data_IF_780870709568
#
_entry.id   IF_780870709568
#
_cell.length_a   1.000
_cell.length_b   1.000
_cell.length_c   1.000
_cell.angle_alpha   90.00
_cell.angle_beta   90.00
_cell.angle_gamma   90.00
#
_symmetry.space_group_name_H-M   'P 1'
#
loop_
_entity.id
_entity.type
_entity.pdbx_description
1 polymer ?
#
# COMPACT_ATOMS: atom_id res chain seq x y z
N UNK A 1 38.44 -45.94 16.61
CA UNK A 1 39.60 -46.02 15.77
C UNK A 1 39.26 -46.03 14.30
N UNK A 2 40.69 -45.04 13.83
CA UNK A 2 40.45 -44.45 12.49
C UNK A 2 39.52 -43.55 11.60
N UNK A 3 40.26 -42.26 11.68
CA UNK A 3 40.88 -41.32 11.08
C UNK A 3 39.86 -41.38 9.84
N UNK A 4 39.90 -39.92 8.82
CA UNK A 4 40.31 -39.36 8.81
C UNK A 4 40.81 -39.22 6.86
N UNK A 5 40.36 -38.46 6.21
CA UNK A 5 41.24 -38.41 4.67
C UNK A 5 40.70 -37.30 4.75
N UNK A 6 41.31 -36.20 4.90
CA UNK A 6 40.85 -34.97 3.80
C UNK A 6 42.08 -35.09 2.35
N UNK A 7 41.45 -34.66 1.72
CA UNK A 7 42.26 -34.13 -0.05
C UNK A 7 42.16 -33.05 -0.34
N UNK A 8 43.07 -32.00 0.11
CA UNK A 8 43.22 -31.16 -0.99
C UNK A 8 43.24 -31.36 -2.33
N UNK A 9 43.10 -30.59 -3.41
CA UNK A 9 42.90 -30.42 -4.82
C UNK A 9 43.71 -28.95 -5.11
N UNK A 10 44.83 -29.02 -5.61
CA UNK A 10 45.44 -28.43 -5.54
C UNK A 10 45.70 -27.81 -7.28
N UNK A 11 45.86 -26.33 -7.34
CA UNK A 11 46.20 -25.61 -8.47
C UNK A 11 46.64 -26.66 -9.87
N UNK A 12 46.44 -26.73 -10.64
CA UNK A 12 47.34 -27.64 -12.05
C UNK A 12 46.71 -25.84 -13.43
N UNK A 13 48.08 -25.36 -13.05
CA UNK A 13 48.08 -24.00 -13.98
C UNK A 13 49.03 -25.11 -15.41
N UNK A 14 48.39 -25.03 -16.43
CA UNK A 14 48.88 -25.46 -17.43
C UNK A 14 49.00 -24.47 -18.43
N UNK A 15 50.22 -24.11 -19.12
CA UNK A 15 50.77 -23.11 -19.74
C UNK A 15 51.07 -23.87 -20.93
N UNK A 16 50.28 -23.22 -21.67
CA UNK A 16 50.81 -24.12 -23.02
C UNK A 16 50.25 -22.66 -24.48
N UNK A 17 51.79 -22.00 -24.99
CA UNK A 17 52.06 -21.55 -25.11
C UNK A 17 52.02 -21.57 -26.85
N UNK A 18 51.55 -20.91 -28.08
CA UNK A 18 51.52 -21.02 -29.21
C UNK A 18 51.24 -19.68 -29.54
N UNK A 19 52.78 -19.22 -30.48
CA UNK A 19 52.99 -18.23 -31.28
C UNK A 19 52.35 -17.96 -32.32
N UNK A 20 51.98 -16.77 -32.76
CA UNK A 20 52.05 -15.84 -33.79
C UNK A 20 51.44 -15.98 -34.79
N UNK A 21 50.26 -15.28 -34.82
CA UNK A 21 49.67 -14.63 -36.62
C UNK A 21 49.80 -13.58 -36.48
N UNK A 22 50.91 -11.93 -37.05
CA UNK A 22 50.13 -10.83 -37.50
C UNK A 22 49.34 -10.90 -38.14
N UNK A 23 47.75 -10.27 -38.07
CA UNK A 23 47.44 -9.93 -38.78
C UNK A 23 46.95 -7.96 -38.78
N UNK A 24 47.34 -7.24 -39.30
CA UNK A 24 47.28 -5.93 -38.78
C UNK A 24 46.04 -5.50 -39.71
N UNK A 25 44.74 -5.57 -38.39
CA UNK A 25 43.89 -4.94 -38.98
C UNK A 25 43.60 -3.83 -37.73
N UNK A 26 43.46 -2.18 -38.25
CA UNK A 26 43.60 -1.16 -38.11
C UNK A 26 42.45 -0.82 -37.59
N UNK A 27 41.39 -1.99 -36.87
CA UNK A 27 40.16 -0.98 -36.50
C UNK A 27 40.15 0.03 -35.28
N UNK A 28 39.84 1.17 -35.97
CA UNK A 28 39.59 2.22 -34.78
C UNK A 28 38.87 2.04 -34.34
N UNK A 29 38.92 1.61 -33.27
CA UNK A 29 38.17 1.46 -31.82
C UNK A 29 37.56 2.95 -31.78
N UNK A 30 36.27 3.46 -32.49
CA UNK A 30 35.59 4.61 -31.50
C UNK A 30 35.12 3.99 -30.22
N UNK A 31 35.36 5.19 -28.99
CA UNK A 31 34.85 4.40 -27.83
C UNK A 31 32.79 4.44 -28.25
N UNK A 32 32.71 3.29 -27.52
CA UNK A 32 31.17 3.43 -27.78
C UNK A 32 30.76 3.93 -26.61
N UNK A 33 30.15 5.35 -26.99
CA UNK A 33 29.43 6.28 -26.03
C UNK A 33 28.19 5.41 -25.07
N UNK A 34 28.61 5.16 -23.73
CA UNK A 34 27.67 4.30 -22.93
C UNK A 34 26.36 5.06 -23.12
N UNK A 35 25.23 5.03 -23.31
CA UNK A 35 23.96 5.84 -23.25
C UNK A 35 24.04 6.82 -21.69
N UNK A 36 24.47 7.92 -21.72
CA UNK A 36 24.13 8.48 -19.97
C UNK A 36 22.53 8.13 -19.58
N UNK A 37 22.73 7.44 -18.41
CA UNK A 37 21.37 6.62 -18.21
C UNK A 37 20.70 8.16 -18.51
N UNK A 38 18.79 8.49 -18.55
CA UNK A 38 18.10 9.15 -19.13
C UNK A 38 18.11 10.26 -17.82
N UNK A 39 18.25 11.71 -17.66
CA UNK A 39 18.71 12.38 -16.66
C UNK A 39 17.10 12.78 -16.22
N UNK A 40 17.23 12.31 -15.32
CA UNK A 40 15.75 11.74 -14.28
C UNK A 40 15.65 13.32 -14.22
N UNK A 41 14.00 13.39 -14.61
CA UNK A 41 12.89 14.82 -14.89
C UNK A 41 13.51 16.03 -13.66
N UNK A 42 13.89 17.37 -14.27
CA UNK A 42 14.07 18.08 -12.53
C UNK A 42 12.73 18.42 -12.01
N UNK A 43 11.98 18.25 -13.13
CA UNK A 43 10.34 18.33 -12.07
C UNK A 43 10.05 17.80 -11.79
N UNK A 44 8.85 17.38 -10.37
CA UNK A 44 8.15 16.87 -9.72
C UNK A 44 6.82 16.28 -10.79
N UNK A 45 6.57 15.13 -11.02
CA UNK A 45 5.60 14.66 -11.47
C UNK A 45 4.32 14.78 -10.95
N UNK A 46 3.18 15.78 -11.06
CA UNK A 46 1.91 15.53 -10.61
C UNK A 46 0.74 14.97 -11.22
N UNK A 47 0.68 13.96 -10.30
CA UNK A 47 -0.20 12.29 -10.39
C UNK A 47 -1.43 12.18 -10.55
N UNK A 48 -2.20 13.32 -10.31
CA UNK A 48 -3.57 13.45 -10.26
C UNK A 48 -4.17 14.49 -10.62
N UNK A 49 -5.94 14.85 -10.96
CA UNK A 49 -5.94 16.29 -11.25
C UNK A 49 -6.57 16.67 -9.99
N UNK A 50 -6.85 18.24 -9.36
CA UNK A 50 -7.18 18.84 -8.51
C UNK A 50 -8.68 18.86 -8.44
N UNK A 51 -9.46 18.08 -8.91
CA UNK A 51 -10.76 18.22 -8.91
C UNK A 51 -10.64 17.61 -7.43
N UNK A 52 -12.28 18.25 -6.71
CA UNK A 52 -12.32 17.99 -5.14
C UNK A 52 -11.28 17.46 -4.36
N UNK A 53 -9.85 18.24 -4.58
CA UNK A 53 -8.93 18.50 -3.81
C UNK A 53 -9.25 19.38 -2.44
N UNK A 54 -8.69 18.68 -1.44
CA UNK A 54 -8.85 19.07 -0.37
C UNK A 54 -7.78 20.42 -0.54
N UNK A 55 -8.56 21.83 0.68
CA UNK A 55 -7.68 23.12 0.04
C UNK A 55 -7.00 22.94 1.53
N UNK A 56 -5.60 23.50 1.15
CA UNK A 56 -4.69 23.71 2.13
C UNK A 56 -3.96 22.49 2.50
N UNK A 57 -3.72 21.68 1.21
CA UNK A 57 -2.87 21.01 1.81
C UNK A 57 -2.47 19.37 0.36
N UNK A 58 -1.05 19.25 0.01
CA UNK A 58 -0.90 18.41 -1.03
C UNK A 58 0.21 17.27 -0.29
N UNK A 59 0.06 16.48 -0.85
CA UNK A 59 0.76 15.22 -0.67
C UNK A 59 1.56 14.94 -1.47
N UNK A 60 3.58 15.14 -1.00
CA UNK A 60 4.56 14.79 -1.75
C UNK A 60 5.28 13.61 -1.67
N UNK A 61 6.01 12.98 -2.67
CA UNK A 61 6.92 12.04 -2.10
C UNK A 61 8.27 12.81 -2.91
N UNK A 62 8.93 12.80 -1.95
CA UNK A 62 10.40 13.03 -2.11
C UNK A 62 11.80 11.51 -3.24
N UNK A 63 12.52 12.22 -3.69
CA UNK A 63 13.79 11.57 -4.01
C UNK A 63 14.27 10.29 -3.03
N UNK A 64 14.61 9.25 -3.11
CA UNK A 64 15.42 8.85 -2.40
C UNK A 64 16.98 9.36 -1.74
N UNK A 65 17.55 10.43 -2.69
CA UNK A 65 18.84 10.58 -2.46
C UNK A 65 18.85 11.72 -0.88
N UNK A 66 17.42 12.05 -1.00
CA UNK A 66 17.17 13.12 0.48
C UNK A 66 17.03 12.47 1.76
N UNK A 67 16.77 11.48 1.80
CA UNK A 67 16.24 10.83 2.86
C UNK A 67 16.69 11.39 4.42
N UNK A 68 18.60 10.78 4.18
CA UNK A 68 19.17 11.24 5.58
C UNK A 68 19.43 12.92 5.92
N UNK A 69 18.75 13.43 4.77
CA UNK A 69 18.32 15.10 5.07
C UNK A 69 17.06 15.56 5.95
N UNK A 70 16.06 14.80 5.29
CA UNK A 70 14.71 14.85 6.14
C UNK A 70 15.00 13.71 7.23
N UNK A 71 15.33 12.94 7.42
CA UNK A 71 15.57 11.94 8.82
C UNK A 71 16.00 13.52 10.07
N UNK A 72 17.52 13.98 9.27
CA UNK A 72 18.02 14.56 10.46
C UNK A 72 16.88 16.15 11.00
N UNK A 73 16.48 16.92 9.68
CA UNK A 73 15.33 17.82 9.82
C UNK A 73 14.06 17.57 11.09
N UNK A 74 13.60 16.45 10.40
CA UNK A 74 12.37 15.92 11.24
C UNK A 74 13.01 15.51 13.05
N UNK A 75 13.96 14.96 12.95
CA UNK A 75 14.76 14.99 14.07
C UNK A 75 14.93 16.16 15.37
N UNK A 76 15.22 17.21 14.62
CA UNK A 76 15.63 18.48 15.12
C UNK A 76 14.62 19.07 15.41
N UNK A 77 13.27 18.90 14.58
CA UNK A 77 12.28 19.37 14.82
C UNK A 77 11.26 19.03 15.51
N UNK A 78 11.00 18.29 16.34
CA UNK A 78 10.35 17.04 16.81
C UNK A 78 9.59 17.83 17.87
N UNK A 79 8.22 18.43 17.90
CA UNK A 79 7.26 16.94 18.54
C UNK A 79 6.92 16.07 18.68
N UNK A 80 6.51 15.50 19.52
CA UNK A 80 6.06 14.25 19.30
C UNK A 80 5.40 13.38 17.83
N UNK A 81 4.58 14.41 16.98
CA UNK A 81 4.39 13.88 16.09
C UNK A 81 5.25 13.91 15.00
N UNK A 82 6.10 13.95 14.89
CA UNK A 82 7.21 14.12 13.41
C UNK A 82 7.21 14.99 12.53
N UNK A 83 6.23 16.48 13.13
CA UNK A 83 5.90 17.28 12.22
C UNK A 83 7.01 18.39 12.10
N UNK A 84 7.11 19.49 10.96
CA UNK A 84 8.27 20.17 10.81
C UNK A 84 8.19 21.11 10.26
N UNK A 85 8.41 22.38 10.33
CA UNK A 85 7.75 23.63 9.44
C UNK A 85 8.93 23.94 8.14
N UNK A 86 10.23 23.42 8.09
CA UNK A 86 11.54 23.37 7.63
C UNK A 86 11.60 21.76 7.26
N UNK A 87 12.10 21.64 5.69
CA UNK A 87 12.59 20.33 5.39
C UNK A 87 14.24 20.33 5.46
N UNK A 88 14.80 21.31 5.99
CA UNK A 88 16.23 21.73 5.86
C UNK A 88 16.53 21.40 4.05
N UNK A 89 16.19 21.14 3.16
CA UNK A 89 16.33 21.57 1.61
C UNK A 89 16.26 22.59 1.06
N UNK A 90 16.82 23.69 0.91
CA UNK A 90 16.92 25.28 0.38
C UNK A 90 15.64 25.11 -0.23
N UNK A 91 15.33 24.50 -1.23
CA UNK A 91 14.53 24.85 -2.15
C UNK A 91 13.51 24.92 -2.16
N UNK A 92 13.03 23.42 -1.30
CA UNK A 92 12.08 23.09 -1.05
C UNK A 92 11.29 24.05 0.58
N UNK A 93 12.38 24.77 1.27
CA UNK A 93 12.23 25.57 2.09
C UNK A 93 11.45 27.13 1.61
N UNK A 94 12.59 27.44 0.37
CA UNK A 94 11.31 28.58 -0.19
C UNK A 94 10.48 28.27 -0.48
N UNK A 95 9.94 27.11 -1.62
CA UNK A 95 8.81 26.62 -1.92
C UNK A 95 7.44 26.52 -0.85
N UNK A 96 7.86 25.97 -0.04
CA UNK A 96 6.90 26.30 1.28
C UNK A 96 6.77 27.83 1.68
N UNK A 97 7.52 28.65 2.22
CA UNK A 97 7.50 29.93 2.34
C UNK A 97 6.42 30.14 1.43
N UNK A 98 6.67 30.11 -0.04
CA UNK A 98 5.96 31.02 -1.04
C UNK A 98 4.67 30.86 -1.31
N UNK A 99 4.69 29.39 -0.77
CA UNK A 99 2.85 28.85 -0.36
C UNK A 99 2.21 28.94 1.20
N UNK A 100 3.29 29.99 1.52
CA UNK A 100 2.56 30.12 2.81
C UNK A 100 2.63 28.21 3.83
N UNK A 101 3.06 27.71 3.84
CA UNK A 101 3.27 26.75 4.35
C UNK A 101 3.46 26.52 6.04
N UNK A 102 2.92 26.25 6.88
CA UNK A 102 3.35 26.03 8.48
C UNK A 102 3.26 24.53 8.60
N UNK A 103 3.08 23.37 7.99
CA UNK A 103 3.66 21.91 8.18
C UNK A 103 4.16 21.12 7.57
N UNK A 104 5.01 20.32 7.42
CA UNK A 104 5.06 19.30 6.66
C UNK A 104 5.64 17.97 7.68
N UNK A 105 4.57 16.66 7.86
CA UNK A 105 4.99 16.09 8.50
C UNK A 105 4.68 14.59 7.59
N UNK A 106 5.60 13.88 7.64
CA UNK A 106 5.55 12.17 7.26
C UNK A 106 4.08 11.90 7.11
N UNK A 107 3.14 11.21 5.94
CA UNK A 107 2.38 10.49 6.53
C UNK A 107 2.18 9.07 6.69
N UNK A 108 3.85 8.44 6.54
CA UNK A 108 3.89 6.84 6.83
C UNK A 108 4.84 7.43 8.15
N UNK A 109 4.61 6.94 9.68
CA UNK A 109 4.86 7.69 11.21
C UNK A 109 5.80 6.46 10.78
N UNK A 110 7.50 6.63 11.44
CA UNK A 110 8.77 5.78 11.96
C UNK A 110 7.61 4.56 12.99
N UNK A 111 7.71 3.81 12.75
CA UNK A 111 7.21 2.69 13.35
C UNK A 111 8.48 0.96 13.56
N UNK A 112 7.98 0.05 14.09
CA UNK A 112 8.87 -1.17 14.03
C UNK A 112 9.59 -2.21 12.68
N UNK A 113 8.78 -1.12 11.78
CA UNK A 113 8.93 -2.18 10.05
C UNK A 113 9.62 -1.19 9.53
N UNK A 114 10.36 -0.05 10.39
CA UNK A 114 10.89 1.07 9.00
C UNK A 114 11.82 0.49 8.18
N UNK A 115 12.72 -0.49 8.24
CA UNK A 115 13.19 -1.23 6.96
C UNK A 115 12.32 -1.34 5.97
N UNK A 116 11.15 -2.29 5.17
CA UNK A 116 10.09 -2.51 5.15
C UNK A 116 9.51 -1.19 4.68
N UNK A 117 9.02 -0.42 5.11
CA UNK A 117 8.81 1.33 5.16
C UNK A 117 10.18 2.02 3.96
N UNK A 118 10.89 1.87 4.46
CA UNK A 118 11.80 2.01 3.62
C UNK A 118 12.29 1.45 2.47
N UNK A 119 12.33 0.51 2.37
CA UNK A 119 12.18 -0.44 1.00
C UNK A 119 10.94 -0.10 -0.08
N UNK A 120 10.11 0.40 0.58
CA UNK A 120 8.62 0.30 -0.08
C UNK A 120 8.94 1.71 -0.46
N UNK A 121 9.56 3.12 -0.25
CA UNK A 121 9.68 4.56 0.00
C UNK A 121 8.56 4.63 0.59
N UNK A 122 7.80 4.44 1.44
CA UNK A 122 6.81 4.86 1.63
C UNK A 122 7.14 5.98 3.07
N UNK A 123 8.49 5.98 3.52
CA UNK A 123 9.08 6.74 4.42
C UNK A 123 9.46 8.36 3.32
N UNK A 124 9.46 8.25 2.61
CA UNK A 124 9.11 9.66 2.02
C UNK A 124 8.32 10.68 1.37
N UNK A 125 7.01 9.70 1.74
CA UNK A 125 6.02 10.20 1.75
C UNK A 125 5.48 11.21 2.79
N UNK A 126 5.21 12.24 2.25
CA UNK A 126 4.71 13.98 3.00
C UNK A 126 3.44 14.41 3.13
N UNK A 127 2.82 15.08 3.72
CA UNK A 127 1.67 15.61 3.62
C UNK A 127 1.94 17.20 4.31
N UNK A 128 2.21 18.16 3.29
CA UNK A 128 2.19 19.80 3.39
C UNK A 128 0.77 20.27 3.13
N UNK A 129 0.91 21.28 4.38
CA UNK A 129 -0.42 22.38 4.59
C UNK A 129 0.26 23.16 4.57
N UNK A 130 -0.77 23.97 4.03
CA UNK A 130 -0.51 25.61 4.11
C UNK A 130 -1.95 26.28 4.17
N UNK A 131 -1.78 27.49 4.02
CA UNK A 131 -2.99 28.32 4.10
C UNK A 131 -4.49 28.03 2.67
N UNK A 132 -5.13 27.78 3.64
CA UNK A 132 -6.37 27.15 2.64
C UNK A 132 -6.80 28.29 1.33
N UNK A 133 -6.62 29.65 1.63
CA UNK A 133 -6.58 30.70 0.40
C UNK A 133 -5.91 30.53 -0.50
N UNK A 134 -4.46 29.43 -0.45
CA UNK A 134 -3.73 29.52 -1.31
C UNK A 134 -4.14 28.21 -2.48
N UNK A 135 -4.17 28.93 -3.74
CA UNK A 135 -4.68 27.93 -4.45
C UNK A 135 -3.85 26.74 -5.20
N UNK A 136 -4.75 25.67 -4.45
CA UNK A 136 -3.77 24.53 -4.32
C UNK A 136 -2.51 24.00 -6.03
N UNK A 137 -3.93 24.24 -6.88
CA UNK A 137 -3.41 23.86 -8.49
C UNK A 137 -1.48 24.58 -8.22
N UNK A 138 -2.06 26.62 -8.08
CA UNK A 138 -0.47 27.16 -7.91
C UNK A 138 0.57 26.48 -7.03
N UNK A 139 -0.15 26.38 -5.75
CA UNK A 139 0.83 25.42 -4.65
C UNK A 139 1.38 24.12 -5.43
N UNK A 140 0.81 23.39 -6.04
CA UNK A 140 1.22 22.11 -6.24
C UNK A 140 2.25 22.12 -7.60
N UNK A 141 2.32 23.30 -8.63
CA UNK A 141 2.94 24.04 -9.78
C UNK A 141 4.32 24.31 -9.13
N UNK A 142 4.41 25.35 -7.94
CA UNK A 142 5.36 25.55 -7.29
C UNK A 142 6.51 24.44 -6.36
N UNK A 143 5.64 23.72 -6.08
CA UNK A 143 6.40 22.51 -5.21
C UNK A 143 7.01 21.07 -6.33
N UNK A 144 6.37 21.62 -7.39
CA UNK A 144 6.95 20.74 -9.24
C UNK A 144 8.04 21.15 -9.40
N UNK A 145 8.81 22.64 -8.92
CA UNK A 145 10.15 23.45 -9.53
C UNK A 145 11.05 22.24 -8.52
N UNK A 146 10.73 21.81 -7.14
CA UNK A 146 11.25 21.68 -6.60
C UNK A 146 11.94 20.50 -6.94
N UNK A 147 13.64 20.17 -7.36
CA UNK A 147 13.99 18.89 -7.99
C UNK A 147 14.19 17.76 -7.24
N UNK A 148 14.19 17.94 -5.75
CA UNK A 148 14.22 16.60 -4.67
C UNK A 148 13.02 15.94 -4.55
N UNK A 149 11.86 17.03 -5.40
CA UNK A 149 10.17 15.94 -5.01
C UNK A 149 10.64 15.36 -6.34
N UNK A 150 9.62 13.32 -6.15
CA UNK A 150 9.26 13.23 -7.40
C UNK A 150 8.00 13.09 -7.79
N UNK A 151 7.34 13.01 -6.99
CA UNK A 151 5.64 12.86 -6.97
C UNK A 151 5.14 14.15 -6.22
N UNK A 152 3.74 14.63 -6.57
CA UNK A 152 3.25 15.34 -6.00
C UNK A 152 1.36 14.79 -6.56
N UNK A 153 0.86 14.51 -5.37
CA UNK A 153 -0.82 14.59 -5.47
C UNK A 153 -2.16 15.18 -4.45
N UNK A 154 -2.32 15.89 -4.92
CA UNK A 154 -3.64 16.38 -4.38
C UNK A 154 -4.41 15.44 -3.58
N UNK A 155 -4.54 15.91 -2.32
CA UNK A 155 -5.13 14.52 -1.24
C UNK A 155 -7.17 15.08 -1.89
N UNK A 156 -7.81 13.95 -1.66
CA UNK A 156 -9.34 14.30 -1.94
C UNK A 156 -9.70 13.47 -0.42
N UNK A 157 -10.96 14.10 -0.63
CA UNK A 157 -11.83 13.86 0.26
C UNK A 157 -12.59 12.60 -0.19
N UNK A 158 -12.34 11.48 1.04
CA UNK A 158 -13.67 10.43 0.12
C UNK A 158 -14.95 10.55 0.55
N UNK A 159 -15.42 11.25 -0.63
CA UNK A 159 -16.83 10.88 -0.32
C UNK A 159 -17.56 9.23 -0.59
N UNK A 160 -17.87 8.87 0.41
CA UNK A 160 -19.11 7.81 0.16
C UNK A 160 -20.35 8.20 -0.99
N UNK A 161 -20.20 7.35 -1.94
CA UNK A 161 -21.19 7.28 -3.18
C UNK A 161 -22.43 6.54 -2.44
N UNK A 162 -23.30 7.67 -2.16
CA UNK A 162 -24.40 7.02 -1.65
C UNK A 162 -25.29 6.74 -3.09
N UNK A 163 -25.48 5.17 -2.96
CA UNK A 163 -26.45 4.70 -3.92
C UNK A 163 -27.34 4.52 -3.25
N UNK A 164 -28.78 5.82 -3.38
CA UNK A 164 -29.99 5.97 -3.17
C UNK A 164 -30.76 4.80 -3.29
N UNK A 165 -30.03 3.63 -4.17
CA UNK A 165 -31.17 2.90 -4.35
C UNK A 165 -31.44 1.78 -3.35
N UNK A 166 -33.12 1.74 -3.09
CA UNK A 166 -33.80 1.26 -1.96
C UNK A 166 -32.84 -0.36 -1.41
N UNK A 167 -32.54 -0.49 -1.03
CA UNK A 167 -31.82 -2.13 -0.25
C UNK A 167 -33.23 -2.84 -0.88
N UNK A 168 -33.12 -3.73 -2.01
CA UNK A 168 -33.76 -4.71 -2.35
C UNK A 168 -34.29 -5.86 -1.61
N UNK A 169 -34.95 -6.37 -0.43
CA UNK A 169 -35.13 -6.85 0.34
C UNK A 169 -35.79 -8.08 -0.83
N UNK A 170 -34.88 -9.15 -0.99
CA UNK A 170 -35.35 -10.36 -2.14
C UNK A 170 -35.85 -11.07 -1.14
N UNK A 171 -37.11 -11.66 -0.54
CA UNK A 171 -38.13 -12.91 -0.28
C UNK A 171 -37.43 -14.18 -0.48
N UNK A 172 -37.70 -14.80 0.85
CA UNK A 172 -36.51 -16.19 0.33
C UNK A 172 -37.27 -17.30 -0.95
N UNK A 173 -37.13 -17.07 -1.74
CA UNK A 173 -38.12 -17.75 -3.18
C UNK A 173 -37.06 -19.64 -3.07
N UNK A 174 -37.90 -20.05 -3.86
CA UNK A 174 -37.38 -21.52 -4.22
C UNK A 174 -36.09 -22.03 -4.68
N UNK A 175 -35.49 -20.49 -5.35
CA UNK A 175 -34.23 -20.41 -5.60
C UNK A 175 -32.37 -21.77 -4.67
N UNK A 176 -33.55 -21.48 -3.00
CA UNK A 176 -32.48 -22.26 -2.01
C UNK A 176 -32.32 -23.69 -2.54
N UNK A 177 -33.75 -24.19 -3.19
CA UNK A 177 -33.98 -25.42 -3.53
C UNK A 177 -33.08 -26.03 -4.66
N UNK A 178 -33.25 -25.02 -5.57
CA UNK A 178 -32.58 -25.60 -6.82
C UNK A 178 -30.89 -25.18 -6.79
N UNK A 179 -30.06 -24.34 -5.98
CA UNK A 179 -28.63 -24.70 -5.26
C UNK A 179 -28.12 -25.67 -4.26
N UNK A 180 -29.69 -26.11 -3.79
CA UNK A 180 -28.85 -27.15 -2.73
C UNK A 180 -28.20 -28.51 -3.55
N UNK A 181 -29.03 -28.67 -4.82
CA UNK A 181 -27.99 -29.90 -5.44
C UNK A 181 -26.97 -29.56 -6.16
N UNK A 182 -26.79 -28.42 -6.41
CA UNK A 182 -25.23 -27.55 -6.81
C UNK A 182 -24.48 -27.20 -5.96
N UNK A 183 -24.95 -26.97 -4.36
CA UNK A 183 -24.41 -26.61 -3.46
C UNK A 183 -23.62 -27.69 -2.22
N UNK A 184 -23.22 -29.74 -3.05
CA UNK A 184 -22.32 -30.25 -1.83
C UNK A 184 -21.43 -29.96 -1.29
N UNK A 185 -21.18 -28.74 -2.14
CA UNK A 185 -19.38 -28.35 -1.62
C UNK A 185 -19.36 -27.55 -0.28
N UNK A 186 -20.71 -26.61 -0.08
CA UNK A 186 -20.97 -25.55 0.69
C UNK A 186 -21.85 -25.95 1.70
N UNK A 187 -21.99 -25.76 2.74
CA UNK A 187 -22.93 -25.66 3.74
C UNK A 187 -23.69 -24.55 4.23
N UNK A 188 -23.66 -23.24 3.69
CA UNK A 188 -24.17 -21.86 3.72
C UNK A 188 -25.42 -21.58 2.97
N UNK A 189 -26.44 -21.76 3.74
CA UNK A 189 -27.69 -21.63 3.86
C UNK A 189 -27.78 -20.28 2.84
N UNK A 190 -27.35 -19.26 3.19
CA UNK A 190 -27.36 -18.11 2.50
C UNK A 190 -26.73 -17.73 1.17
N UNK A 191 -25.85 -19.45 0.54
CA UNK A 191 -25.13 -19.09 -0.72
C UNK A 191 -26.16 -18.51 -2.16
N UNK A 192 -26.72 -19.47 -1.67
CA UNK A 192 -27.93 -18.99 -3.48
C UNK A 192 -28.25 -17.73 -3.50
N UNK A 193 -28.47 -16.79 -2.12
CA UNK A 193 -28.53 -15.05 -2.42
C UNK A 193 -27.14 -14.06 -3.17
N UNK A 194 -25.89 -14.92 -2.90
CA UNK A 194 -24.88 -14.71 -3.61
C UNK A 194 -24.31 -14.74 -4.80
N UNK A 195 -25.42 -14.39 -5.43
CA UNK A 195 -25.07 -14.84 -6.98
C UNK A 195 -23.68 -14.05 -7.47
N UNK A 196 -22.90 -12.89 -6.41
CA UNK A 196 -21.47 -12.74 -6.85
C UNK A 196 -20.43 -13.82 -6.74
N UNK A 197 -20.85 -15.13 -5.45
CA UNK A 197 -19.71 -16.09 -5.82
C UNK A 197 -20.17 -17.35 -6.88
N UNK A 198 -21.74 -17.10 -6.89
CA UNK A 198 -22.39 -18.20 -7.76
C UNK A 198 -23.62 -17.28 -8.57
N UNK A 199 -23.47 -17.38 -9.65
CA UNK A 199 -24.54 -16.66 -10.62
C UNK A 199 -25.00 -18.18 -11.16
N UNK A 200 -26.48 -18.41 -11.30
CA UNK A 200 -27.25 -19.29 -11.91
C UNK A 200 -28.03 -18.59 -13.23
N UNK A 201 -28.29 -17.52 -13.40
CA UNK A 201 -29.29 -16.60 -14.03
C UNK A 201 -30.64 -16.09 -13.59
N UNK A 202 -30.61 -16.08 -12.62
CA UNK A 202 -31.88 -16.16 -11.49
C UNK A 202 -32.02 -14.54 -11.57
N UNK A 203 -33.26 -14.57 -12.60
CA UNK A 203 -33.42 -13.10 -12.89
C UNK A 203 -34.56 -12.67 -11.73
N UNK A 204 -34.75 -12.90 -11.08
CA UNK A 204 -35.46 -12.71 -9.92
C UNK A 204 -35.04 -12.35 -8.96
N UNK A 205 -33.37 -12.70 -8.33
CA UNK A 205 -32.47 -12.11 -7.35
C UNK A 205 -31.29 -10.60 -8.46
N UNK A 206 -31.05 -10.83 -9.31
CA UNK A 206 -30.68 -9.68 -9.95
C UNK A 206 -31.18 -9.31 -11.53
N UNK A 207 -31.95 -8.86 -12.07
CA UNK A 207 -32.83 -8.20 -13.44
C UNK A 207 -31.31 -8.02 -14.35
N UNK A 208 -32.05 -8.84 -15.48
CA UNK A 208 -30.61 -9.17 -16.45
C UNK A 208 -29.44 -9.89 -16.16
N UNK A 209 -29.68 -10.57 -14.88
CA UNK A 209 -28.38 -11.60 -14.83
C UNK A 209 -28.43 -12.52 -15.65
N UNK A 210 -27.22 -13.21 -15.78
CA UNK A 210 -26.58 -13.68 -16.80
C UNK A 210 -25.75 -15.12 -16.39
N UNK A 211 -25.77 -16.15 -16.09
CA UNK A 211 -25.23 -17.52 -16.13
C UNK A 211 -24.00 -17.21 -16.35
N UNK A 212 -23.34 -17.95 -15.11
CA UNK A 212 -21.48 -17.62 -15.07
C UNK A 212 -20.95 -16.23 -15.30
N UNK A 213 -21.83 -14.94 -14.81
CA UNK A 213 -21.35 -13.95 -14.51
C UNK A 213 -21.05 -13.55 -13.29
N UNK A 214 -20.06 -14.38 -12.59
CA UNK A 214 -19.71 -14.35 -11.16
C UNK A 214 -17.81 -14.43 -11.14
N UNK A 215 -17.56 -14.41 -10.10
CA UNK A 215 -16.16 -14.39 -9.61
C UNK A 215 -15.54 -15.65 -9.66
N UNK A 216 -16.33 -16.82 -9.89
CA UNK A 216 -16.44 -18.28 -10.04
C UNK A 216 -15.49 -18.98 -8.44
N UNK A 217 -16.15 -18.24 -7.48
CA UNK A 217 -15.51 -19.10 -6.37
C UNK A 217 -15.65 -20.15 -6.24
N UNK A 218 -16.81 -21.24 -6.74
CA UNK A 218 -16.94 -22.42 -6.81
C UNK A 218 -15.86 -23.47 -7.29
N UNK A 219 -15.18 -23.00 -8.61
CA UNK A 219 -13.66 -23.40 -8.78
C UNK A 219 -12.95 -22.67 -8.56
N UNK A 220 -12.55 -21.82 -7.84
CA UNK A 220 -11.78 -21.79 -6.75
C UNK A 220 -11.58 -22.44 -5.91
N UNK A 221 -12.65 -22.37 -4.87
CA UNK A 221 -12.73 -23.12 -3.53
C UNK A 221 -11.71 -24.62 -3.64
N UNK A 222 -12.53 -25.13 -5.00
CA UNK A 222 -11.95 -26.62 -5.50
C UNK A 222 -10.33 -26.38 -5.28
N UNK A 223 -9.64 -25.45 -5.36
CA UNK A 223 -8.40 -25.57 -5.62
C UNK A 223 -7.61 -25.18 -4.15
N UNK A 224 -8.12 -24.28 -3.49
CA UNK A 224 -7.74 -23.54 -2.19
C UNK A 224 -8.91 -22.56 -1.47
N UNK A 225 -9.34 -22.94 0.01
CA UNK A 225 -10.01 -22.65 0.93
C UNK A 225 -9.39 -21.29 1.31
N UNK A 226 -8.20 -21.10 1.07
CA UNK A 226 -6.96 -20.84 2.45
C UNK A 226 -6.46 -21.28 2.97
N UNK A 227 -5.41 -20.40 3.80
CA UNK A 227 -4.45 -20.63 4.38
C UNK A 227 -4.17 -20.30 5.77
N UNK A 228 -4.46 -20.56 7.35
CA UNK A 228 -4.38 -19.27 8.40
C UNK A 228 -3.23 -18.50 8.11
N UNK A 229 -1.99 -19.31 7.85
CA UNK A 229 -0.57 -18.90 7.68
C UNK A 229 -0.71 -17.09 6.71
N UNK A 230 -1.82 -17.07 6.22
CA UNK A 230 -2.36 -15.66 5.73
C UNK A 230 -3.07 -14.65 5.62
N UNK A 231 -2.67 -13.32 6.25
CA UNK A 231 -3.02 -12.49 7.03
C UNK A 231 -3.92 -11.37 6.29
N UNK A 232 -5.19 -11.17 5.71
CA UNK A 232 -5.51 -10.41 5.21
C UNK A 232 -6.15 -8.93 5.70
N UNK A 233 -5.59 -7.71 5.50
CA UNK A 233 -6.20 -6.91 6.17
C UNK A 233 -7.36 -6.11 5.56
N UNK A 234 -8.20 -5.88 5.75
CA UNK A 234 -9.56 -5.50 5.25
C UNK A 234 -9.60 -4.01 5.44
N UNK A 235 -10.01 -3.29 4.90
CA UNK A 235 -10.12 -1.80 5.07
C UNK A 235 -11.21 -1.34 4.81
N UNK A 236 -12.01 -1.02 5.37
CA UNK A 236 -13.93 -0.68 5.49
C UNK A 236 -14.42 0.00 6.44
N UNK A 237 -15.38 0.44 6.34
CA UNK A 237 -15.96 1.44 7.43
C UNK A 237 -16.16 0.03 8.49
N UNK A 238 -16.41 -0.37 8.73
CA UNK A 238 -16.34 -1.74 10.08
C UNK A 238 -16.35 -3.10 9.56
N UNK A 239 -15.95 -3.86 10.65
CA UNK A 239 -16.48 -5.54 10.69
C UNK A 239 -16.75 -6.25 11.70
N UNK A 240 -18.16 -6.65 11.26
CA UNK A 240 -18.55 -7.84 12.31
C UNK A 240 -17.88 -9.05 12.83
N UNK A 241 -17.05 -8.40 13.60
CA UNK A 241 -15.99 -9.41 13.87
C UNK A 241 -16.53 -10.61 15.10
N UNK A 242 -17.94 -10.97 15.31
CA UNK A 242 -18.46 -11.44 16.32
C UNK A 242 -19.65 -12.12 15.10
N UNK A 243 -19.46 -12.03 13.91
CA UNK A 243 -20.19 -12.73 13.29
C UNK A 243 -20.16 -14.35 13.11
N UNK A 244 -20.82 -15.25 13.21
CA UNK A 244 -20.46 -16.69 13.33
C UNK A 244 -19.96 -16.97 12.03
N UNK A 245 -20.29 -16.85 11.12
CA UNK A 245 -19.07 -16.71 9.65
C UNK A 245 -17.67 -16.52 9.63
N UNK A 246 -17.46 -15.17 10.52
CA UNK A 246 -16.31 -14.52 10.38
C UNK A 246 -15.53 -14.79 11.10
N UNK A 247 -15.98 -14.87 13.01
CA UNK A 247 -15.17 -14.98 14.12
C UNK A 247 -14.39 -16.04 13.67
N UNK A 248 -14.66 -17.17 13.91
CA UNK A 248 -13.67 -18.65 12.88
C UNK A 248 -12.18 -17.94 12.00
N UNK A 249 -12.54 -17.30 11.61
CA UNK A 249 -11.38 -16.92 10.38
C UNK A 249 -10.33 -15.37 11.00
N UNK A 250 -11.06 -14.89 12.15
CA UNK A 250 -10.39 -13.45 12.14
C UNK A 250 -9.22 -13.50 12.64
N UNK A 251 -8.46 -12.83 12.33
CA UNK A 251 -6.95 -12.55 13.15
C UNK A 251 -7.48 -11.81 14.49
N UNK A 252 -6.42 -12.64 15.34
CA UNK A 252 -6.35 -11.91 16.81
C UNK A 252 -5.08 -11.27 16.96
N UNK A 253 -4.61 -10.53 17.43
CA UNK A 253 -3.76 -9.75 18.34
C UNK A 253 -3.63 -10.09 19.58
N UNK A 254 -2.60 -11.32 19.75
CA UNK A 254 -2.44 -12.08 20.90
C UNK A 254 -1.63 -11.30 22.31
N UNK A 255 -1.09 -10.15 22.28
CA UNK A 255 -0.42 -9.50 22.58
C UNK A 255 -0.83 -8.21 23.39
N UNK A 256 -2.35 -8.57 22.83
CA UNK A 256 -3.55 -7.21 23.35
C UNK A 256 -4.64 -7.90 23.97
N UNK A 257 -4.93 -6.49 25.02
CA UNK A 257 -6.31 -7.05 25.36
C UNK A 257 -7.22 -5.93 24.90
N UNK A 258 -8.57 -7.01 24.44
CA UNK A 258 -9.56 -6.43 24.02
C UNK A 258 -10.69 -4.54 24.96
N UNK A 259 -10.18 -3.56 24.44
CA UNK A 259 -11.14 -2.57 25.21
C UNK A 259 -9.87 -1.90 26.36
N UNK A 260 -8.63 -2.34 26.38
CA UNK A 260 -7.47 -2.13 27.22
C UNK A 260 -7.43 -0.48 26.59
N UNK A 261 -6.92 0.36 27.77
CA UNK A 261 -6.24 1.87 27.36
C UNK A 261 -5.01 1.74 27.27
N UNK A 262 -3.90 0.41 27.38
CA UNK A 262 -2.96 0.09 27.38
C UNK A 262 -2.60 -0.23 25.85
N UNK A 263 -1.63 0.57 25.11
CA UNK A 263 -0.91 -0.56 24.15
C UNK A 263 0.27 -1.33 24.76
N UNK A 264 0.06 -2.66 24.48
CA UNK A 264 0.68 -3.73 25.38
C UNK A 264 1.85 -3.99 24.52
N UNK A 265 1.54 -4.23 22.98
CA UNK A 265 2.66 -4.81 22.41
C UNK A 265 3.34 -3.77 21.53
N UNK A 266 3.39 -2.33 22.24
CA UNK A 266 4.02 -1.02 21.65
C UNK A 266 3.54 -0.99 20.38
N UNK A 267 2.46 -1.10 19.52
CA UNK A 267 2.52 -0.84 18.09
C UNK A 267 2.11 0.77 17.99
N UNK A 268 1.45 1.42 19.14
CA UNK A 268 0.88 2.45 18.96
C UNK A 268 -0.41 2.39 18.82
N UNK A 269 -1.19 1.43 18.94
CA UNK A 269 -2.83 0.99 19.00
C UNK A 269 -3.23 0.28 20.02
N UNK A 270 -4.27 1.18 21.01
CA UNK A 270 -5.06 0.42 22.41
C UNK A 270 -5.68 -0.67 22.23
N UNK A 271 -5.21 -2.04 22.51
CA UNK A 271 -6.62 -2.92 22.69
C UNK A 271 -6.66 -2.98 21.50
N UNK A 272 -6.04 -3.33 20.02
CA UNK A 272 -6.11 -3.42 18.66
C UNK A 272 -6.67 -4.87 18.04
N UNK A 273 -6.87 -6.04 19.45
CA UNK A 273 -7.27 -7.32 19.22
C UNK A 273 -7.65 -8.04 18.10
N UNK A 274 -8.61 -7.07 17.62
CA UNK A 274 -9.15 -7.40 16.23
C UNK A 274 -8.62 -6.82 14.50
N UNK A 275 -8.29 -5.30 15.05
CA UNK A 275 -8.27 -4.01 14.06
C UNK A 275 -8.36 -2.69 14.83
N UNK A 276 -8.53 -1.69 14.49
CA UNK A 276 -8.69 -0.45 14.84
C UNK A 276 -9.31 0.16 13.69
N UNK A 277 -10.06 0.92 14.89
CA UNK A 277 -11.24 2.14 13.81
C UNK A 277 -10.18 3.39 13.71
N UNK A 278 -9.10 3.47 12.72
CA UNK A 278 -8.53 5.10 12.35
C UNK A 278 -8.98 6.40 12.17
N UNK A 279 -10.38 6.46 12.46
CA UNK A 279 -10.99 7.53 12.09
C UNK A 279 -11.14 8.12 13.25
N UNK A 280 -11.97 6.97 14.55
CA UNK A 280 -12.14 7.24 15.31
C UNK A 280 -11.02 7.28 16.88
N UNK A 281 -9.67 6.59 16.65
CA UNK A 281 -9.01 6.33 17.22
C UNK A 281 -9.31 5.62 18.53
N UNK A 282 -9.94 4.64 17.71
CA UNK A 282 -10.01 3.33 18.91
C UNK A 282 -10.67 2.05 18.40
N UNK A 283 -10.27 1.06 19.28
CA UNK A 283 -10.42 -0.27 18.76
C UNK A 283 -11.63 -1.06 18.75
N UNK A 284 -12.75 -0.07 18.48
CA UNK A 284 -14.11 -0.48 17.99
C UNK A 284 -14.04 -0.74 17.05
N UNK A 285 -14.15 -1.82 15.96
CA UNK A 285 -14.26 -1.97 15.11
C UNK A 285 -15.84 -2.32 13.93
N UNK A 286 -16.43 -2.43 15.54
CA UNK A 286 -17.92 -3.14 14.96
C UNK A 286 -19.10 -1.89 14.45
N UNK A 287 -19.63 -2.13 13.22
CA UNK A 287 -20.91 -1.79 13.35
C UNK A 287 -21.85 -1.13 14.49
N UNK A 288 -21.94 0.18 15.06
CA UNK A 288 -23.23 -0.07 16.12
C UNK A 288 -24.41 1.38 15.59
#
# INVERSE_FOLDING_TARGET
MKQQNFMKLKNLIILVGAILLFGACTDTYSPVEIPTAPETPKSAVIVNTPDEAISGELMIKFRPEVTELLNRALTRSTNAYGTATRSGIPDMDRALEIIGSYNIERIFPVNRQEELTRKAGLNLWYIVRFDEKTDVRKAAEELAQVGEIAKIQYNRELKRRDDQRPAVIVPPTDAATRMMQKASIFNDPGLSKQWHYINDGDQTLVPNSKQGADVNCAEAWKKCTGDPSIIVAVMDEGVMWAHPDLQANMWINEDEIYKSDKDNDGNGYKGDVYGYNFAQQTPTIDWS
#
